data_IF_810631357249
#
_entry.id   IF_810631357249
#
_cell.length_a   1.000
_cell.length_b   1.000
_cell.length_c   1.000
_cell.angle_alpha   90.00
_cell.angle_beta   90.00
_cell.angle_gamma   90.00
#
_symmetry.space_group_name_H-M   'P 1'
#
loop_
_entity.id
_entity.type
_entity.pdbx_description
1 polymer ?
#
# COMPACT_ATOMS: atom_id res chain seq x y z
N UNK A 1 14.27 -4.61 26.65
CA UNK A 1 13.42 -3.78 25.52
C UNK A 1 11.96 -4.35 25.22
N UNK A 2 11.03 -4.17 25.80
CA UNK A 2 9.97 -5.53 25.66
C UNK A 2 9.56 -5.98 24.06
N UNK A 3 9.61 -7.13 23.65
CA UNK A 3 9.56 -7.37 22.21
C UNK A 3 8.41 -6.74 21.16
N UNK A 4 7.08 -6.32 22.01
CA UNK A 4 6.05 -5.24 21.22
C UNK A 4 6.37 -3.92 21.34
N UNK A 5 7.38 -3.18 22.35
CA UNK A 5 8.07 -2.23 21.35
C UNK A 5 8.92 -2.21 20.18
N UNK A 6 10.16 -3.39 20.12
CA UNK A 6 10.73 -3.02 18.78
C UNK A 6 9.97 -3.73 17.53
N UNK A 7 9.03 -4.40 17.64
CA UNK A 7 7.98 -5.05 16.68
C UNK A 7 6.57 -3.58 16.33
N UNK A 8 6.62 -2.64 16.89
CA UNK A 8 5.89 -1.41 16.38
C UNK A 8 6.91 -0.58 15.54
N UNK A 9 8.35 -0.40 16.76
CA UNK A 9 9.24 0.87 15.33
C UNK A 9 9.62 -0.13 14.23
N UNK A 10 9.65 -1.28 14.39
CA UNK A 10 10.10 -1.63 12.96
C UNK A 10 8.99 -1.75 12.18
N UNK A 11 7.69 -1.88 13.23
CA UNK A 11 6.69 -1.67 11.17
C UNK A 11 6.44 -0.12 11.07
N UNK A 12 6.84 0.77 12.03
CA UNK A 12 6.50 2.50 11.52
C UNK A 12 7.28 2.15 10.72
N UNK A 13 8.77 1.89 10.28
CA UNK A 13 9.70 2.31 9.74
C UNK A 13 9.45 1.67 8.42
N UNK A 14 9.47 0.96 8.44
CA UNK A 14 8.53 -0.37 7.10
C UNK A 14 7.92 0.72 6.55
N UNK A 15 6.35 1.16 7.27
CA UNK A 15 5.18 2.26 6.58
C UNK A 15 6.24 3.44 6.14
N UNK A 16 6.90 3.81 6.76
CA UNK A 16 7.83 5.46 6.14
C UNK A 16 8.62 4.87 5.18
N UNK A 17 9.05 3.52 4.73
CA UNK A 17 9.82 2.84 3.92
C UNK A 17 8.56 2.65 2.82
N UNK A 18 7.98 2.49 2.86
CA UNK A 18 6.58 2.08 1.60
C UNK A 18 6.26 3.15 1.47
N UNK A 19 6.44 4.15 2.08
CA UNK A 19 5.28 5.73 1.79
C UNK A 19 6.59 6.58 0.65
N UNK A 20 7.66 6.60 1.28
CA UNK A 20 8.73 6.82 0.58
C UNK A 20 8.64 6.27 -0.93
N UNK A 21 8.85 5.17 -1.23
CA UNK A 21 8.73 3.98 -2.07
C UNK A 21 7.23 4.48 -3.02
N UNK A 22 6.30 4.45 -2.05
CA UNK A 22 5.07 4.94 -3.16
C UNK A 22 4.98 6.10 -3.81
N UNK A 23 5.88 7.50 -2.95
CA UNK A 23 5.79 9.33 -3.45
C UNK A 23 7.26 9.23 -4.51
N UNK A 24 7.99 8.19 -4.52
CA UNK A 24 8.86 8.22 -6.26
C UNK A 24 8.12 7.57 -6.55
N UNK A 25 7.28 6.79 -7.01
CA UNK A 25 6.76 5.71 -8.13
C UNK A 25 5.53 6.28 -8.72
N UNK A 26 5.27 7.31 -7.97
CA UNK A 26 3.76 8.10 -8.37
C UNK A 26 4.44 9.96 -8.68
N UNK A 27 6.38 9.62 -8.81
CA UNK A 27 6.42 10.95 -9.46
C UNK A 27 7.35 10.89 -10.52
N UNK A 28 8.00 9.62 -10.81
CA UNK A 28 8.81 8.66 -11.16
C UNK A 28 8.07 8.93 -13.01
N UNK A 29 9.14 9.98 -13.73
CA UNK A 29 8.78 10.89 -15.50
C UNK A 29 8.65 9.98 -16.53
N UNK A 30 8.15 8.37 -16.08
CA UNK A 30 8.77 7.40 -17.23
C UNK A 30 7.45 6.60 -17.19
N UNK A 31 6.82 6.91 -17.68
CA UNK A 31 5.72 5.22 -17.66
C UNK A 31 6.24 4.11 -18.21
N UNK A 32 7.25 3.84 -19.42
CA UNK A 32 7.56 2.88 -20.04
C UNK A 32 8.45 2.09 -19.43
N UNK A 33 9.36 3.13 -18.26
CA UNK A 33 10.23 1.91 -17.22
C UNK A 33 9.81 1.26 -16.32
N UNK A 34 8.34 2.01 -15.93
CA UNK A 34 7.75 1.28 -15.05
C UNK A 34 7.32 0.36 -15.68
N UNK A 35 6.50 -0.27 -16.46
CA UNK A 35 6.04 -0.85 -17.22
C UNK A 35 7.22 -1.98 -17.54
N UNK A 36 8.61 -1.65 -17.90
CA UNK A 36 9.17 -2.94 -17.93
C UNK A 36 9.69 -3.28 -17.09
N UNK A 37 9.59 -2.76 -15.57
CA UNK A 37 10.29 -3.02 -14.22
C UNK A 37 8.90 -4.00 -14.05
N UNK A 38 7.28 -3.70 -13.80
CA UNK A 38 6.23 -4.45 -14.26
C UNK A 38 6.95 -6.05 -14.85
N UNK A 39 7.45 -5.88 -16.23
CA UNK A 39 7.59 -7.32 -16.68
C UNK A 39 8.43 -7.78 -16.03
N UNK A 40 9.70 -7.18 -15.26
CA UNK A 40 11.02 -7.80 -14.80
C UNK A 40 10.25 -9.14 -13.41
N UNK A 41 9.12 -7.84 -12.58
CA UNK A 41 9.12 -8.60 -11.52
C UNK A 41 7.85 -10.08 -11.65
N UNK A 42 8.23 -10.71 -13.08
CA UNK A 42 7.80 -11.98 -13.10
C UNK A 42 6.76 -12.57 -12.99
N UNK A 43 5.15 -11.87 -12.65
CA UNK A 43 3.78 -12.32 -12.90
C UNK A 43 3.83 -12.84 -14.36
N UNK A 44 4.17 -14.06 -14.92
CA UNK A 44 4.12 -14.05 -16.61
C UNK A 44 3.02 -14.62 -16.72
N UNK A 45 2.08 -15.18 -16.03
CA UNK A 45 1.13 -15.53 -15.69
C UNK A 45 0.02 -14.77 -15.78
N UNK A 46 -0.13 -13.81 -15.73
CA UNK A 46 -1.05 -12.19 -15.35
C UNK A 46 -0.83 -11.89 -16.78
N UNK A 47 -1.99 -11.16 -17.46
CA UNK A 47 -2.19 -10.29 -18.24
C UNK A 47 -1.43 -8.94 -18.15
N UNK A 48 -1.46 -8.30 -18.75
CA UNK A 48 -0.63 -6.67 -18.63
C UNK A 48 -1.97 -5.59 -17.86
N UNK A 49 -3.01 -6.29 -17.98
CA UNK A 49 -3.89 -5.32 -17.60
C UNK A 49 -4.04 -6.02 -15.93
N UNK A 50 -3.92 -6.98 -15.84
CA UNK A 50 -3.98 -8.17 -14.10
C UNK A 50 -2.45 -7.50 -13.57
N UNK A 51 -1.77 -7.53 -14.56
CA UNK A 51 -0.16 -6.65 -13.45
C UNK A 51 -0.47 -5.42 -13.62
N UNK A 52 -1.39 -4.55 -13.47
CA UNK A 52 -1.45 -3.05 -13.39
C UNK A 52 -2.39 -3.13 -12.54
N UNK A 53 -3.25 -3.94 -11.88
CA UNK A 53 -4.18 -4.02 -11.15
C UNK A 53 -3.63 -4.74 -9.44
N UNK A 54 -3.19 -5.78 -9.92
CA UNK A 54 -2.05 -6.58 -8.60
C UNK A 54 -1.23 -5.31 -8.15
N UNK A 55 -0.11 -4.55 -8.83
CA UNK A 55 0.29 -3.99 -8.96
C UNK A 55 0.12 -2.47 -7.65
N UNK A 56 -1.03 -2.15 -8.20
CA UNK A 56 -1.90 -1.23 -7.72
C UNK A 56 -2.83 -1.55 -6.76
N UNK A 57 -3.08 -2.74 -6.14
CA UNK A 57 -3.74 -3.27 -5.09
C UNK A 57 -2.26 -3.80 -4.21
N UNK A 58 -1.30 -3.89 -4.27
CA UNK A 58 -0.05 -4.23 -3.78
C UNK A 58 0.76 -3.06 -2.86
N UNK A 59 0.53 -1.83 -3.96
CA UNK A 59 0.96 -0.45 -3.64
C UNK A 59 0.99 -0.27 -2.55
N UNK A 60 -0.57 0.00 -2.19
CA UNK A 60 -0.68 0.61 -0.85
C UNK A 60 -1.74 -0.32 0.32
N UNK A 61 -1.43 -1.74 0.18
CA UNK A 61 -1.79 -2.30 1.17
C UNK A 61 -0.66 -2.17 2.39
N UNK A 62 0.41 -3.12 1.69
CA UNK A 62 1.66 -2.90 2.63
C UNK A 62 1.88 -1.58 4.24
N UNK A 63 1.70 -0.44 3.14
CA UNK A 63 1.66 0.95 3.72
C UNK A 63 0.55 0.58 5.40
N UNK A 64 -0.58 0.59 4.57
CA UNK A 64 -1.97 0.73 5.63
C UNK A 64 -1.77 -0.45 6.74
N UNK A 65 -1.17 -1.93 6.29
CA UNK A 65 -0.80 -3.07 6.90
C UNK A 65 0.49 -2.14 8.05
N UNK A 66 1.23 -2.17 8.12
CA UNK A 66 2.70 -1.42 8.15
C UNK A 66 1.63 -0.32 9.24
N UNK A 67 1.16 0.40 8.72
CA UNK A 67 0.64 1.87 9.66
C UNK A 67 0.16 1.18 10.53
N UNK A 68 -1.04 0.34 9.97
CA UNK A 68 -1.82 -0.56 11.02
C UNK A 68 -1.51 -0.96 12.76
N UNK A 69 -0.07 -1.61 12.24
CA UNK A 69 0.43 -2.39 13.71
C UNK A 69 1.65 -1.55 13.57
N UNK A 70 2.05 -0.60 13.29
CA UNK A 70 2.60 0.64 14.03
C UNK A 70 2.34 1.54 14.61
N UNK A 71 1.08 1.69 14.96
CA UNK A 71 0.25 2.54 15.67
C UNK A 71 -1.27 2.07 15.47
N UNK A 72 -1.13 1.38 16.67
CA UNK A 72 -2.32 0.16 17.36
C UNK A 72 -3.52 0.93 17.97
N UNK A 73 -3.08 2.09 18.41
CA UNK A 73 -3.71 3.20 19.17
C UNK A 73 -4.44 4.04 18.10
N UNK A 74 -4.56 4.34 17.05
CA UNK A 74 -4.92 4.28 16.16
C UNK A 74 -6.03 3.72 15.55
N UNK A 75 -7.46 3.89 14.56
CA UNK A 75 -8.40 3.20 14.35
C UNK A 75 -7.65 2.49 13.12
N UNK A 76 -8.43 1.12 12.81
CA UNK A 76 -7.47 0.65 11.47
C UNK A 76 -7.99 1.20 10.24
N UNK A 77 -8.71 1.31 10.61
CA UNK A 77 -10.14 2.11 9.20
C UNK A 77 -9.61 3.42 8.81
N UNK A 78 -8.70 4.15 9.78
CA UNK A 78 -8.26 5.43 9.38
C UNK A 78 -7.08 5.29 8.53
N UNK A 79 -6.44 4.53 8.56
CA UNK A 79 -4.66 4.00 7.45
C UNK A 79 -5.88 3.41 6.40
N UNK A 80 -6.82 2.79 6.31
CA UNK A 80 -7.51 1.99 4.94
C UNK A 80 -8.25 3.81 4.12
N UNK A 81 -8.57 4.80 5.05
CA UNK A 81 -9.33 5.81 4.31
C UNK A 81 -7.78 6.85 3.75
N UNK A 82 -7.03 7.07 4.96
CA UNK A 82 -5.52 7.41 4.27
C UNK A 82 -4.54 6.67 2.95
N UNK A 83 -4.21 5.48 3.03
CA UNK A 83 -4.29 4.93 1.54
C UNK A 83 -5.34 5.47 0.56
N UNK A 84 -6.94 5.32 0.77
CA UNK A 84 -7.48 5.87 0.10
C UNK A 84 -7.51 6.95 -0.64
N UNK A 85 -7.00 8.18 0.19
CA UNK A 85 -6.41 9.77 0.04
C UNK A 85 -5.60 9.77 -1.08
N UNK A 86 -4.67 8.93 -0.64
CA UNK A 86 -2.92 8.82 -1.02
C UNK A 86 -3.81 8.32 -2.12
N UNK A 87 -3.94 6.83 -2.59
CA UNK A 87 -4.49 6.71 -4.19
C UNK A 87 -5.13 7.38 -4.98
N UNK A 88 -6.02 8.19 -4.47
CA UNK A 88 -6.80 9.69 -4.90
C UNK A 88 -5.85 10.44 -5.66
N UNK A 89 -4.87 10.88 -4.53
CA UNK A 89 -3.78 12.22 -4.58
C UNK A 89 -2.88 12.08 -5.82
N UNK A 90 -2.80 10.60 -5.80
CA UNK A 90 -1.56 10.16 -7.06
C UNK A 90 -2.40 10.36 -8.18
N UNK A 91 -3.77 9.47 -8.48
CA UNK A 91 -4.45 10.24 -9.69
C UNK A 91 -4.19 11.25 -10.30
N UNK A 92 -5.00 11.91 -9.51
CA UNK A 92 -5.43 13.37 -9.43
C UNK A 92 -3.78 13.98 -9.74
N UNK A 93 -2.76 13.53 -9.44
CA UNK A 93 -1.32 14.16 -9.72
C UNK A 93 -1.03 13.51 -10.75
N UNK A 94 -1.03 12.91 -11.55
CA UNK A 94 -0.72 12.10 -12.89
C UNK A 94 -1.51 12.93 -14.04
N UNK A 95 -3.30 12.99 -13.32
CA UNK A 95 -4.15 13.66 -14.62
C UNK A 95 -3.30 14.87 -14.25
N UNK A 96 -3.13 16.03 -13.33
CA UNK A 96 -2.49 17.09 -13.54
C UNK A 96 -1.14 17.58 -14.48
N UNK A 97 -0.38 16.47 -14.06
CA UNK A 97 1.08 16.87 -14.38
C UNK A 97 1.12 16.28 -15.03
N UNK A 98 1.05 16.39 -16.73
CA UNK A 98 0.87 15.45 -18.09
C UNK A 98 2.54 15.43 -18.54
N UNK A 99 3.48 16.46 -17.56
CA UNK A 99 4.83 15.73 -17.88
C UNK A 99 4.96 13.71 -17.29
N UNK A 100 4.05 13.62 -16.79
CA UNK A 100 4.33 12.28 -16.35
C UNK A 100 3.90 10.89 -17.06
N UNK A 101 3.56 11.38 -18.69
CA UNK A 101 3.15 10.82 -19.43
C UNK A 101 1.96 9.50 -18.83
N UNK A 102 1.21 9.24 -17.88
CA UNK A 102 0.44 8.60 -17.16
C UNK A 102 -1.37 9.30 -17.61
N UNK A 103 -1.49 7.91 -18.11
CA UNK A 103 -3.39 7.89 -17.84
C UNK A 103 -4.25 7.85 -16.42
N UNK A 104 -4.84 9.07 -15.62
CA UNK A 104 -5.65 8.76 -14.57
C UNK A 104 -6.89 7.82 -15.54
N UNK A 105 -6.81 6.83 -14.17
CA UNK A 105 -8.11 5.88 -14.51
C UNK A 105 -8.97 6.02 -13.15
N UNK A 106 -9.92 5.65 -13.04
CA UNK A 106 -10.98 5.44 -11.86
C UNK A 106 -10.73 4.23 -11.49
N UNK A 107 -10.42 3.23 -11.86
CA UNK A 107 -10.12 1.49 -11.90
C UNK A 107 -9.24 1.59 -11.32
N UNK A 108 -7.62 2.46 -10.94
CA UNK A 108 -6.69 2.36 -10.37
C UNK A 108 -7.23 3.41 -8.91
N UNK A 109 -8.07 3.77 -8.83
CA UNK A 109 -8.82 4.63 -7.70
C UNK A 109 -9.17 3.60 -6.69
N UNK A 110 -10.25 2.75 -7.63
CA UNK A 110 -10.49 1.49 -7.16
C UNK A 110 -10.04 0.47 -6.05
N UNK A 111 -8.62 0.05 -7.29
CA UNK A 111 -7.57 -0.55 -6.87
C UNK A 111 -6.50 -0.32 -5.72
N UNK A 112 -6.74 0.53 -5.85
CA UNK A 112 -5.86 1.61 -4.43
C UNK A 112 -6.55 1.36 -3.32
N UNK A 113 -7.56 1.96 -3.28
CA UNK A 113 -9.01 2.00 -2.22
C UNK A 113 -8.48 0.26 -1.41
N UNK A 114 -9.30 -1.02 -2.55
CA UNK A 114 -9.25 -2.02 -2.01
C UNK A 114 -8.40 -2.59 -1.42
N UNK A 115 -6.74 -1.94 -2.23
CA UNK A 115 -5.80 -2.67 -1.36
C UNK A 115 -5.49 -2.11 -0.08
N UNK A 116 -6.14 -0.68 -0.09
CA UNK A 116 -5.37 0.13 1.53
C UNK A 116 -6.49 -0.74 2.40
N UNK A 117 -7.78 -1.55 1.70
CA UNK A 117 -8.84 -1.74 3.22
C UNK A 117 -8.17 -3.45 3.45
N UNK A 118 -7.79 -4.06 2.15
CA UNK A 118 -6.92 -5.08 2.14
C UNK A 118 -5.88 -5.16 3.67
N UNK A 119 -4.92 -4.43 3.29
CA UNK A 119 -4.19 -4.20 4.03
C UNK A 119 -4.41 -3.68 5.81
N UNK A 120 -4.90 -2.78 5.49
CA UNK A 120 -5.54 -2.56 7.40
C UNK A 120 -6.54 -3.74 7.70
N UNK A 121 -7.08 -4.43 7.20
CA UNK A 121 -8.24 -5.62 7.60
C UNK A 121 -7.16 -6.83 8.11
N UNK A 122 -5.81 -7.20 7.19
CA UNK A 122 -4.86 -8.20 7.71
C UNK A 122 -4.21 -7.91 8.97
N UNK A 123 -4.07 -6.21 8.56
CA UNK A 123 -2.95 -6.06 10.25
C UNK A 123 -4.17 -6.15 11.68
N UNK A 124 -5.66 -6.04 11.07
CA UNK A 124 -6.24 -6.20 12.21
C UNK A 124 -6.46 -7.61 12.70
N UNK A 125 -6.75 -8.55 11.83
CA UNK A 125 -6.50 -9.76 12.06
C UNK A 125 -5.56 -10.47 12.60
N UNK A 126 -4.24 -9.92 12.29
CA UNK A 126 -2.91 -10.75 12.94
C UNK A 126 -3.01 -9.77 14.62
N UNK A 127 -3.43 -8.86 14.63
CA UNK A 127 -3.43 -8.00 15.86
C UNK A 127 -4.01 -9.44 17.03
N UNK A 128 -5.90 -9.22 16.44
CA UNK A 128 -6.77 -10.00 16.68
C UNK A 128 -6.45 -11.51 17.23
N UNK A 129 -5.50 -12.23 16.42
CA UNK A 129 -4.51 -13.41 16.79
C UNK A 129 -3.88 -13.63 17.35
N UNK A 130 -2.90 -12.64 17.58
CA UNK A 130 -1.85 -11.90 18.72
C UNK A 130 -2.45 -12.11 20.01
N UNK A 131 -3.71 -11.69 20.13
CA UNK A 131 -4.59 -11.09 21.61
C UNK A 131 -4.86 -12.55 22.21
N UNK A 132 -5.75 -13.15 20.85
CA UNK A 132 -6.49 -14.76 21.11
C UNK A 132 -5.28 -15.70 21.98
N UNK A 133 -3.83 -15.46 21.28
CA UNK A 133 -2.38 -16.83 21.71
C UNK A 133 -2.30 -15.90 22.86
N UNK A 134 -2.03 -15.08 23.32
CA UNK A 134 -1.86 -14.45 24.75
C UNK A 134 -2.71 -14.79 25.71
N UNK A 135 -3.89 -14.57 25.67
CA UNK A 135 -5.40 -15.08 26.85
C UNK A 135 -5.14 -16.82 26.41
N UNK A 136 -4.49 -17.64 25.82
CA UNK A 136 -4.62 -19.12 25.84
C UNK A 136 -3.02 -19.64 26.63
N UNK A 137 -2.32 -19.02 26.95
CA UNK A 137 -0.94 -18.87 28.07
C UNK A 137 -1.42 -18.80 28.80
#
# INVERSE_FOLDING_TARGET
MSTDAATHRLARTGAIVCLVVILLAVLWPSGGDIAQAKSILGLWFLSEADKDVVLNLVMLAPLTFLGTLGWPRVPWWTWALLGCALGASAELTQLLVTALDRRASWANVGQNAAGSWAGALAALAVMRLRVRRRNRR
#
